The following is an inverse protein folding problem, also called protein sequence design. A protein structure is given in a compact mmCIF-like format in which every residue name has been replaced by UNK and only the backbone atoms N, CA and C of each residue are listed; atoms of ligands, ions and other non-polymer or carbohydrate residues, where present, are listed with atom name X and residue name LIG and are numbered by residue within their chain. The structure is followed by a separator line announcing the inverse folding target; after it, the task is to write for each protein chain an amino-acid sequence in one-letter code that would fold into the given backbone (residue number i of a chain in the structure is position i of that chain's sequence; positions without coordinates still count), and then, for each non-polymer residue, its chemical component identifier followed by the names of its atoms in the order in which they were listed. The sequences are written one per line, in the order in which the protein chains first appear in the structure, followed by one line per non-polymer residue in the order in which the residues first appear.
data_IF_084847506368
#
_entry.id   IF_084847506368
#
_cell.length_a   1.000
_cell.length_b   1.000
_cell.length_c   1.000
_cell.angle_alpha   90.00
_cell.angle_beta   90.00
_cell.angle_gamma   90.00
#
_symmetry.space_group_name_H-M   'P 1'
#
loop_
_entity.id
_entity.type
_entity.pdbx_description
1 polymer ?
#
# COMPACT_ATOMS: atom_id res chain seq x y z
N UNK A 1 -4.10 -31.82 19.81
CA UNK A 1 -5.32 -30.81 20.40
C UNK A 1 -4.22 -29.35 19.53
N UNK A 2 -5.60 -28.95 18.88
CA UNK A 2 -4.93 -27.59 17.71
C UNK A 2 -4.20 -26.46 19.36
N UNK A 3 -3.24 -25.93 19.56
CA UNK A 3 -3.26 -24.45 20.64
C UNK A 3 -4.00 -23.70 19.74
N UNK A 4 -5.09 -23.32 20.60
CA UNK A 4 -6.03 -22.02 20.50
C UNK A 4 -5.00 -21.07 20.58
N UNK A 5 -4.30 -20.63 19.94
CA UNK A 5 -3.41 -19.14 20.00
C UNK A 5 -4.59 -18.21 20.47
N UNK A 6 -4.69 -17.77 21.51
CA UNK A 6 -5.65 -16.80 22.18
C UNK A 6 -4.52 -14.84 21.11
N UNK A 7 -5.17 -14.84 20.18
CA UNK A 7 -4.56 -13.15 19.74
C UNK A 7 -5.21 -11.93 20.60
N UNK A 8 -4.37 -11.28 20.88
CA UNK A 8 -4.79 -9.98 21.25
C UNK A 8 -4.52 -8.92 20.16
N UNK A 9 -5.78 -8.53 19.96
CA UNK A 9 -6.12 -7.53 19.03
C UNK A 9 -6.19 -6.21 19.68
N UNK A 10 -5.01 -5.42 19.47
CA UNK A 10 -5.38 -3.86 20.26
C UNK A 10 -5.13 -2.72 19.50
N UNK A 11 -6.33 -1.79 18.95
CA UNK A 11 -6.58 -0.90 18.29
C UNK A 11 -5.09 0.43 18.49
N UNK A 12 -4.63 0.63 17.79
CA UNK A 12 -3.91 1.77 17.56
C UNK A 12 -4.18 2.80 16.85
N UNK A 13 -5.39 3.65 16.55
CA UNK A 13 -5.67 4.39 16.29
C UNK A 13 -7.41 4.46 15.94
N UNK A 14 -8.17 5.27 16.19
CA UNK A 14 -9.57 5.43 15.71
C UNK A 14 -9.46 6.01 13.78
N UNK A 15 -8.77 5.79 13.56
CA UNK A 15 -8.79 6.18 11.91
C UNK A 15 -8.90 4.73 11.85
N UNK A 16 -7.29 4.05 11.54
CA UNK A 16 -7.43 2.56 11.86
C UNK A 16 -6.23 2.03 11.88
N UNK A 17 -5.78 0.58 11.66
CA UNK A 17 -4.81 -0.01 12.67
C UNK A 17 -4.52 -0.45 14.02
N UNK A 18 -4.53 -1.88 13.68
CA UNK A 18 -4.04 -2.80 15.01
C UNK A 18 -2.75 -3.16 14.87
N UNK A 19 -2.41 -3.48 16.42
CA UNK A 19 -0.99 -4.45 17.32
C UNK A 19 -1.69 -6.01 17.26
N UNK A 20 -1.32 -6.91 16.69
CA UNK A 20 -1.54 -8.40 17.09
C UNK A 20 -0.22 -8.92 17.67
N UNK A 21 -0.34 -9.37 18.77
CA UNK A 21 0.25 -9.84 19.71
C UNK A 21 -0.34 -11.70 20.07
N UNK A 22 0.92 -12.61 20.35
CA UNK A 22 0.42 -13.74 20.79
C UNK A 22 0.46 -14.50 19.32
N UNK A 23 0.91 -14.50 18.11
CA UNK A 23 1.14 -15.01 17.23
C UNK A 23 2.72 -15.13 17.10
N UNK A 24 3.35 -16.50 16.59
CA UNK A 24 4.63 -16.73 16.13
C UNK A 24 4.92 -16.79 14.59
N UNK A 25 5.04 -15.62 13.94
CA UNK A 25 5.33 -15.60 13.02
C UNK A 25 6.22 -16.69 11.92
N UNK A 26 7.58 -16.89 12.97
CA UNK A 26 8.71 -17.96 12.50
C UNK A 26 8.09 -19.73 12.46
N UNK A 27 7.01 -19.78 12.79
CA UNK A 27 6.34 -20.66 13.10
C UNK A 27 5.10 -20.49 11.38
N UNK A 28 4.81 -22.02 10.92
CA UNK A 28 3.51 -22.36 10.47
C UNK A 28 1.68 -21.94 11.74
N UNK A 29 1.31 -21.37 10.98
CA UNK A 29 0.02 -20.72 11.92
C UNK A 29 -0.78 -21.80 11.54
N UNK A 30 -1.71 -22.43 12.52
CA UNK A 30 -2.55 -22.46 12.03
C UNK A 30 -3.93 -22.35 11.36
N UNK A 31 -5.25 -22.49 10.98
CA UNK A 31 -6.34 -21.90 9.84
C UNK A 31 -7.00 -21.54 10.80
N UNK A 32 -7.27 -21.68 12.08
CA UNK A 32 -7.64 -20.76 13.08
C UNK A 32 -7.08 -19.38 13.04
N UNK A 33 -5.91 -19.47 13.62
CA UNK A 33 -4.90 -18.34 13.59
C UNK A 33 -5.04 -17.25 12.39
N UNK A 34 -5.21 -17.88 11.18
CA UNK A 34 -4.79 -17.27 9.90
C UNK A 34 -6.47 -16.36 9.73
N UNK A 35 -7.45 -16.90 10.44
CA UNK A 35 -8.68 -16.77 10.12
C UNK A 35 -8.90 -16.09 11.42
N UNK A 36 -8.37 -15.31 12.40
CA UNK A 36 -8.50 -14.78 13.49
C UNK A 36 -7.90 -13.71 12.80
N UNK A 37 -6.52 -13.65 11.57
CA UNK A 37 -5.81 -12.43 11.24
C UNK A 37 -6.82 -11.85 10.45
N UNK A 38 -7.42 -12.80 9.90
CA UNK A 38 -8.51 -12.29 8.66
C UNK A 38 -9.52 -11.00 9.32
N UNK A 39 -10.07 -11.31 9.95
CA UNK A 39 -10.80 -10.86 11.15
C UNK A 39 -10.58 -9.70 11.23
N UNK A 40 -9.60 -9.86 12.30
CA UNK A 40 -9.14 -8.41 12.97
C UNK A 40 -8.76 -7.50 11.45
N UNK A 41 -7.83 -7.90 10.25
CA UNK A 41 -7.61 -7.07 9.02
C UNK A 41 -8.63 -6.33 8.67
N UNK A 42 -10.00 -6.92 8.14
CA UNK A 42 -11.00 -6.26 7.52
C UNK A 42 -11.59 -5.37 8.77
N UNK A 43 -11.61 -5.56 9.73
CA UNK A 43 -12.20 -4.55 11.10
C UNK A 43 -11.01 -3.41 11.15
N UNK A 44 -9.76 -3.52 11.18
CA UNK A 44 -8.48 -2.55 11.38
C UNK A 44 -7.57 -1.75 9.83
N UNK A 45 -7.97 -2.87 8.81
CA UNK A 45 -7.31 -2.27 7.72
C UNK A 45 -5.44 -2.39 6.77
N UNK A 46 -5.20 -2.19 8.73
CA UNK A 46 -3.66 -2.55 8.91
C UNK A 46 -3.63 -3.17 9.80
N UNK A 47 -3.04 -3.82 9.67
CA UNK A 47 -1.95 -5.21 11.08
C UNK A 47 -0.68 -4.75 11.08
N UNK A 48 -0.14 -4.53 12.80
CA UNK A 48 1.12 -4.31 13.14
C UNK A 48 1.72 -6.03 14.08
N UNK A 49 2.62 -6.13 13.34
CA UNK A 49 3.18 -7.27 14.32
C UNK A 49 4.49 -6.54 14.90
N UNK A 50 4.55 -6.77 16.22
CA UNK A 50 5.87 -6.17 16.69
C UNK A 50 7.34 -6.99 17.09
N UNK A 51 8.23 -6.38 17.28
CA UNK A 51 9.41 -7.79 17.61
C UNK A 51 9.80 -8.95 16.92
N UNK A 52 9.30 -8.81 15.61
CA UNK A 52 9.31 -10.27 14.46
C UNK A 52 11.08 -10.16 14.19
N UNK A 53 11.28 -11.50 14.33
CA UNK A 53 12.63 -12.07 13.80
C UNK A 53 12.42 -12.62 12.31
N UNK A 54 12.16 -12.02 11.44
CA UNK A 54 11.72 -13.18 10.33
C UNK A 54 13.09 -13.62 8.95
N UNK A 55 12.99 -14.79 8.78
CA UNK A 55 14.13 -15.16 7.33
C UNK A 55 12.97 -14.52 5.78
N UNK A 56 13.53 -13.59 5.16
CA UNK A 56 12.24 -14.17 3.85
C UNK A 56 11.60 -15.67 3.78
N UNK A 57 11.75 -16.15 3.77
CA UNK A 57 10.69 -17.38 3.42
C UNK A 57 9.80 -17.51 4.80
N UNK A 58 10.15 -16.92 5.89
CA UNK A 58 8.78 -16.83 6.74
C UNK A 58 8.20 -15.68 6.27
N UNK A 59 8.43 -14.78 6.16
CA UNK A 59 7.85 -13.78 5.44
C UNK A 59 7.10 -13.98 4.45
N UNK A 60 7.28 -14.45 3.33
CA UNK A 60 7.11 -15.00 2.20
C UNK A 60 6.07 -16.17 2.83
N UNK A 61 5.95 -17.58 3.40
CA UNK A 61 5.03 -18.59 4.21
C UNK A 61 4.26 -17.51 4.86
N UNK A 62 4.42 -16.55 5.53
CA UNK A 62 3.21 -15.58 6.15
C UNK A 62 2.53 -15.11 5.23
N UNK A 63 2.60 -14.51 4.38
CA UNK A 63 2.05 -13.76 3.30
C UNK A 63 1.28 -14.39 1.99
N UNK A 64 1.69 -15.87 2.43
CA UNK A 64 0.89 -16.88 1.10
C UNK A 64 -0.12 -17.37 2.29
N UNK A 65 -0.82 -17.61 3.12
CA UNK A 65 -1.85 -17.52 4.02
C UNK A 65 -3.04 -16.75 3.16
N UNK A 66 -2.95 -15.59 2.79
CA UNK A 66 -3.54 -14.78 2.09
C UNK A 66 -3.85 -14.55 0.79
N UNK A 67 -3.21 -15.39 -0.06
CA UNK A 67 -3.63 -15.68 -1.44
C UNK A 67 -2.42 -15.68 -1.97
N UNK A 68 -2.43 -15.37 -3.35
CA UNK A 68 -0.77 -16.58 -4.47
C UNK A 68 -0.08 -14.80 -3.85
N UNK A 69 1.14 -15.09 -4.29
CA UNK A 69 2.28 -14.13 -4.28
C UNK A 69 2.50 -13.36 -5.04
N UNK A 70 2.22 -11.81 -5.45
CA UNK A 70 2.68 -11.14 -6.24
C UNK A 70 4.22 -11.39 -6.52
N UNK A 71 4.46 -11.12 -7.96
CA UNK A 71 5.66 -10.28 -8.28
C UNK A 71 5.57 -9.00 -8.54
N UNK A 72 6.87 -8.83 -8.39
CA UNK A 72 6.98 -7.50 -8.38
C UNK A 72 7.12 -6.59 -9.34
N UNK A 73 6.40 -5.41 -9.84
CA UNK A 73 6.36 -5.25 -11.08
C UNK A 73 7.42 -4.09 -11.11
N UNK A 74 8.64 -4.74 -12.02
CA UNK A 74 9.86 -4.10 -12.21
C UNK A 74 9.65 -2.98 -13.07
N UNK A 75 10.10 -1.86 -12.48
CA UNK A 75 10.68 -0.36 -13.61
C UNK A 75 11.21 -0.78 -15.37
N UNK A 76 10.56 0.08 -15.82
CA UNK A 76 11.17 -0.11 -17.44
C UNK A 76 12.48 0.02 -17.30
N UNK A 77 13.55 -0.57 -18.91
CA UNK A 77 14.83 -0.97 -18.26
C UNK A 77 15.40 0.12 -17.81
N UNK A 78 15.81 1.68 -18.40
CA UNK A 78 16.15 2.51 -18.42
C UNK A 78 16.24 3.06 -17.02
N UNK A 79 15.18 3.04 -15.61
CA UNK A 79 14.80 3.15 -14.45
C UNK A 79 15.38 1.62 -13.53
N UNK A 80 15.83 1.13 -14.32
CA UNK A 80 16.36 -0.02 -13.18
C UNK A 80 17.93 0.02 -12.81
N UNK A 81 18.06 -0.29 -11.33
CA UNK A 81 19.49 -0.40 -10.89
C UNK A 81 19.68 -1.50 -11.68
N UNK A 82 21.15 -1.86 -12.08
CA UNK A 82 21.94 -3.18 -12.29
C UNK A 82 22.62 -3.72 -10.88
N UNK A 83 22.16 -2.95 -9.38
CA UNK A 83 22.86 -3.73 -8.42
C UNK A 83 21.51 -4.29 -7.86
N UNK A 84 20.57 -4.37 -8.30
CA UNK A 84 19.00 -4.60 -7.93
C UNK A 84 18.79 -6.18 -8.24
N UNK A 85 19.23 -6.89 -9.64
CA UNK A 85 19.45 -8.07 -9.91
C UNK A 85 20.18 -8.98 -9.10
N UNK A 86 21.53 -8.46 -7.92
CA UNK A 86 22.70 -8.69 -7.39
C UNK A 86 21.64 -9.20 -5.95
N UNK A 87 21.12 -7.92 -5.59
CA UNK A 87 20.81 -8.01 -3.82
C UNK A 87 18.84 -8.45 -3.72
N UNK A 88 18.49 -8.18 -5.05
CA UNK A 88 17.42 -8.69 -5.20
C UNK A 88 16.61 -10.43 -5.58
N UNK A 89 17.49 -11.02 -5.49
CA UNK A 89 17.21 -12.39 -5.68
C UNK A 89 15.60 -12.83 -6.06
N UNK A 90 14.82 -12.93 -5.20
CA UNK A 90 13.90 -13.12 -5.17
C UNK A 90 12.57 -12.42 -6.09
N UNK A 91 11.91 -12.53 -6.97
CA UNK A 91 11.14 -11.94 -7.79
C UNK A 91 9.51 -11.73 -6.66
N UNK A 92 9.67 -12.24 -5.85
CA UNK A 92 8.23 -11.74 -4.96
C UNK A 92 8.71 -10.80 -3.94
N UNK A 93 9.88 -10.83 -4.00
CA UNK A 93 10.73 -9.47 -2.59
C UNK A 93 11.17 -8.14 -3.39
N UNK A 94 10.57 -6.92 -2.63
CA UNK A 94 11.55 -5.94 -2.79
C UNK A 94 11.96 -5.25 -1.68
N UNK A 95 13.09 -4.79 -2.09
CA UNK A 95 13.64 -3.84 -0.84
C UNK A 95 13.35 -2.44 -1.13
N UNK A 96 12.49 -2.13 -0.06
CA UNK A 96 12.48 -0.85 0.19
C UNK A 96 13.29 0.27 0.65
N UNK A 97 14.28 0.68 0.13
CA UNK A 97 16.01 1.60 0.48
C UNK A 97 16.45 2.32 -0.23
N UNK A 98 16.96 2.89 0.90
CA UNK A 98 17.77 3.94 -0.15
C UNK A 98 19.33 3.88 0.21
N UNK A 99 19.77 2.76 0.48
CA UNK A 99 21.27 2.22 0.10
C UNK A 99 21.61 1.71 -1.21
N UNK A 100 22.87 2.17 -1.16
CA UNK A 100 23.64 2.07 -2.33
C UNK A 100 24.44 1.31 -2.20
N UNK A 101 25.16 0.36 -2.96
CA UNK A 101 26.62 -0.14 -2.81
C UNK A 101 27.37 -0.40 -4.60
N UNK A 102 28.40 0.39 -4.85
CA UNK A 102 29.53 0.55 -5.74
C UNK A 102 28.26 1.44 -6.54
N UNK A 103 27.96 3.06 -5.95
CA UNK A 103 26.83 3.57 -6.13
C UNK A 103 25.51 3.36 -6.57
N UNK A 104 25.21 2.31 -6.90
CA UNK A 104 23.82 1.57 -7.17
C UNK A 104 23.14 1.56 -6.30
N UNK A 105 21.85 1.90 -6.69
CA UNK A 105 20.56 1.19 -5.65
C UNK A 105 20.24 0.16 -5.39
N UNK A 106 20.44 -0.73 -4.15
CA UNK A 106 20.01 -2.06 -3.96
C UNK A 106 18.51 -2.67 -4.35
N UNK A 107 17.61 -1.49 -4.22
CA UNK A 107 16.56 -1.62 -4.22
C UNK A 107 15.58 -0.17 -5.03
N UNK A 108 14.43 -0.14 -4.32
CA UNK A 108 13.16 1.02 -4.60
C UNK A 108 13.00 1.82 -3.86
N UNK A 109 12.15 3.01 -4.47
CA UNK A 109 11.86 4.00 -3.44
C UNK A 109 12.59 4.35 -2.23
N UNK A 110 14.29 5.06 -2.98
CA UNK A 110 15.00 5.17 -2.02
C UNK A 110 15.06 6.71 -0.92
N UNK A 111 15.41 7.53 -0.89
CA UNK A 111 15.18 8.38 -0.01
C UNK A 111 14.30 9.60 -0.62
N UNK A 112 13.41 10.71 0.59
CA UNK A 112 12.97 11.84 0.22
C UNK A 112 10.86 11.41 0.31
N UNK A 113 10.13 11.71 0.78
CA UNK A 113 8.73 11.78 1.02
C UNK A 113 8.75 11.18 -0.06
N UNK A 114 7.03 10.20 0.13
CA UNK A 114 6.11 9.17 -1.26
C UNK A 114 5.01 9.91 -0.73
N UNK A 115 4.21 10.16 -1.96
CA UNK A 115 2.99 10.74 -1.80
C UNK A 115 1.65 9.67 -1.05
N UNK A 116 0.83 10.29 -0.80
CA UNK A 116 -0.41 9.04 -0.71
C UNK A 116 -0.75 8.29 -2.31
N UNK A 117 -0.78 6.89 -2.31
CA UNK A 117 -0.88 6.13 -3.22
C UNK A 117 -1.24 4.78 -3.10
N UNK A 118 -1.98 4.05 -3.89
CA UNK A 118 -2.14 2.78 -4.03
C UNK A 118 -1.36 1.76 -4.74
N UNK A 119 -0.34 0.75 -3.98
CA UNK A 119 0.55 0.03 -4.44
C UNK A 119 -0.32 -0.67 -5.85
N UNK A 120 0.47 -0.60 -7.17
CA UNK A 120 0.12 -0.48 -8.24
C UNK A 120 -1.50 -0.51 -9.04
N UNK A 121 -2.20 0.65 -8.21
CA UNK A 121 -2.99 0.98 -8.77
C UNK A 121 -3.23 1.61 -10.03
N UNK A 122 -2.01 1.63 -11.22
CA UNK A 122 -1.94 1.82 -12.34
C UNK A 122 -2.10 0.64 -13.21
N UNK A 123 -2.29 -0.27 -12.80
CA UNK A 123 -2.56 -1.95 -13.41
C UNK A 123 -3.80 -2.64 -13.30
N UNK A 124 -4.07 -3.65 -14.23
CA UNK A 124 -5.62 -3.70 -14.84
C UNK A 124 -6.23 -4.83 -12.72
N UNK A 125 -4.88 -4.95 -12.54
CA UNK A 125 -5.24 -6.21 -11.12
C UNK A 125 -4.15 -5.69 -10.14
N UNK A 126 -4.42 -4.18 -9.95
CA UNK A 126 -3.60 -3.84 -8.15
C UNK A 126 -3.87 -4.80 -7.56
N UNK A 127 -2.66 -4.68 -6.48
CA UNK A 127 -2.08 -6.20 -5.69
C UNK A 127 -3.16 -5.12 -4.26
N UNK A 128 -3.61 -6.89 -4.16
CA UNK A 128 -4.22 -6.71 -3.17
C UNK A 128 -3.85 -6.45 -1.71
N UNK A 129 -3.09 -6.87 -1.27
CA UNK A 129 -2.27 -6.85 0.13
C UNK A 129 -0.70 -6.76 -0.12
N UNK A 130 -0.37 -5.58 0.80
CA UNK A 130 0.85 -5.50 0.85
C UNK A 130 1.61 -5.88 2.71
N UNK A 131 3.10 -6.23 2.55
CA UNK A 131 3.27 -6.95 3.85
C UNK A 131 4.53 -5.98 3.57
N UNK A 132 5.25 -5.17 4.77
CA UNK A 132 6.22 -4.53 5.35
C UNK A 132 7.14 -4.96 6.48
N UNK A 133 8.27 -5.29 5.99
CA UNK A 133 9.29 -5.66 7.54
C UNK A 133 10.56 -4.68 7.72
N UNK A 134 10.55 -4.28 8.79
CA UNK A 134 11.67 -3.93 8.91
C UNK A 134 13.10 -4.37 9.35
N UNK A 135 13.96 -3.62 8.29
CA UNK A 135 15.03 -4.63 8.81
C UNK A 135 16.29 -3.63 9.67
N UNK A 136 16.45 -2.52 8.92
CA UNK A 136 17.55 -1.12 9.04
C UNK A 136 16.49 0.18 9.06
N UNK A 137 16.36 0.65 9.85
CA UNK A 137 15.63 2.25 10.45
C UNK A 137 16.53 3.15 10.89
N UNK A 138 16.21 4.98 9.97
CA UNK A 138 16.57 5.83 10.22
C UNK A 138 16.35 6.35 11.76
N UNK A 139 16.77 7.05 12.54
CA UNK A 139 16.38 7.56 13.53
C UNK A 139 15.49 8.18 13.88
N UNK A 140 14.77 9.19 12.66
CA UNK A 140 13.26 9.99 13.05
C UNK A 140 13.26 9.86 11.17
N UNK A 141 11.53 10.04 11.05
CA UNK A 141 11.22 10.07 10.22
C UNK A 141 11.02 8.70 9.16
N UNK A 142 10.89 8.67 8.24
CA UNK A 142 10.43 7.20 7.38
C UNK A 142 9.38 6.88 7.82
N UNK A 143 8.20 7.22 8.43
CA UNK A 143 7.32 6.68 8.86
C UNK A 143 6.28 6.27 7.55
N UNK A 144 5.12 5.34 7.81
CA UNK A 144 4.46 5.31 7.10
C UNK A 144 3.12 5.70 7.66
N UNK A 145 2.33 6.47 6.90
CA UNK A 145 1.06 7.04 7.38
C UNK A 145 -0.12 6.09 6.08
N UNK A 146 -0.92 5.60 6.73
CA UNK A 146 -2.60 5.20 6.22
C UNK A 146 -3.88 5.72 6.13
N UNK A 147 -4.30 5.99 4.93
CA UNK A 147 -5.91 6.55 4.89
C UNK A 147 -6.81 5.23 4.90
N UNK A 148 -8.03 5.58 5.65
CA UNK A 148 -9.05 4.68 5.59
C UNK A 148 -10.12 5.10 5.18
N UNK A 149 -9.87 4.44 3.73
CA UNK A 149 -10.97 4.80 2.46
C UNK A 149 -12.21 4.90 2.97
N UNK A 150 -12.37 3.57 3.54
CA UNK A 150 -14.09 3.54 3.53
C UNK A 150 -15.11 5.13 4.58
N UNK A 151 -14.03 5.82 4.90
CA UNK A 151 -14.30 6.23 6.07
C UNK A 151 -14.18 7.91 5.02
N UNK A 152 -13.16 7.84 4.37
CA UNK A 152 -13.01 9.11 2.94
C UNK A 152 -14.29 8.52 2.19
N UNK A 153 -14.70 7.57 1.79
CA UNK A 153 -16.02 7.31 0.91
C UNK A 153 -17.13 7.89 1.41
N UNK A 154 -17.39 7.37 3.10
CA UNK A 154 -18.67 8.16 3.87
C UNK A 154 -18.58 9.66 4.05
N UNK A 155 -17.40 10.44 3.25
CA UNK A 155 -17.22 11.90 4.25
C UNK A 155 -17.67 12.33 3.14
N UNK A 156 -17.60 11.85 1.79
CA UNK A 156 -17.86 11.87 0.44
C UNK A 156 -19.23 13.01 0.11
N UNK A 157 -19.71 14.40 -0.34
CA UNK A 157 -20.55 14.94 -0.10
C UNK A 157 -21.81 14.21 -0.68
N UNK A 158 -23.08 13.95 -0.73
CA UNK A 158 -23.99 13.57 -1.69
C UNK A 158 -24.37 13.91 -2.92
N UNK A 159 -24.05 14.66 -3.35
CA UNK A 159 -24.24 15.34 -4.84
C UNK A 159 -22.96 14.79 -5.96
N UNK A 160 -21.44 14.40 -4.99
CA UNK A 160 -20.86 14.54 -5.46
C UNK A 160 -20.81 13.22 -5.71
N UNK A 161 -20.98 12.17 -4.97
CA UNK A 161 -21.14 10.30 -4.80
C UNK A 161 -22.03 10.34 -6.14
N UNK A 162 -23.42 11.13 -6.24
CA UNK A 162 -24.00 10.93 -7.54
C UNK A 162 -23.69 11.18 -8.76
N UNK A 163 -22.50 12.38 -8.66
CA UNK A 163 -22.13 12.81 -9.75
C UNK A 163 -21.08 11.76 -10.38
N UNK A 164 -20.22 11.11 -9.76
CA UNK A 164 -19.24 10.19 -9.52
C UNK A 164 -19.79 8.93 -9.58
N UNK A 165 -20.84 8.43 -9.52
CA UNK A 165 -21.45 7.29 -9.81
C UNK A 165 -21.22 6.51 -11.03
N UNK A 166 -20.86 5.22 -11.16
CA UNK A 166 -20.60 4.14 -12.15
C UNK A 166 -18.88 4.99 -13.03
N UNK A 167 -18.31 6.06 -12.23
CA UNK A 167 -17.43 6.53 -13.78
C UNK A 167 -16.13 6.10 -12.55
N UNK A 168 -15.48 5.69 -13.75
CA UNK A 168 -14.02 5.48 -13.45
C UNK A 168 -12.71 6.08 -13.04
N UNK A 169 -11.91 6.49 -12.94
CA UNK A 169 -10.42 6.94 -12.79
C UNK A 169 -9.63 6.79 -13.22
N UNK A 170 -8.57 7.60 -13.68
CA UNK A 170 -7.33 7.04 -14.83
C UNK A 170 -6.35 7.12 -13.42
N UNK A 171 -5.59 5.81 -13.24
CA UNK A 171 -4.40 5.74 -12.67
C UNK A 171 -3.22 5.25 -13.73
N UNK A 172 -2.15 6.02 -13.08
CA UNK A 172 -0.96 6.30 -14.09
C UNK A 172 0.23 6.54 -13.28
N UNK A 173 1.50 6.07 -13.86
CA UNK A 173 2.66 5.90 -13.32
C UNK A 173 3.80 6.05 -14.01
N UNK A 174 4.39 7.07 -13.73
CA UNK A 174 6.02 7.15 -14.49
C UNK A 174 7.22 7.03 -13.44
N UNK A 175 6.83 6.40 -12.51
CA UNK A 175 7.90 6.08 -11.46
C UNK A 175 8.58 7.29 -10.76
N UNK A 176 7.80 8.19 -10.50
CA UNK A 176 8.11 9.09 -9.76
C UNK A 176 7.46 8.84 -8.17
N UNK A 177 7.69 9.94 -7.23
CA UNK A 177 7.18 9.78 -5.69
C UNK A 177 6.44 10.97 -5.30
N UNK A 178 6.47 12.34 -5.71
CA UNK A 178 6.03 13.04 -5.07
C UNK A 178 5.67 14.18 -6.16
N UNK A 179 5.27 13.42 -7.58
CA UNK A 179 5.44 14.24 -8.77
C UNK A 179 3.83 13.57 -9.67
N UNK A 180 3.43 14.27 -10.05
CA UNK A 180 1.65 13.40 -10.83
C UNK A 180 2.56 13.31 -12.12
N UNK A 181 2.25 12.16 -12.80
CA UNK A 181 2.58 12.15 -14.60
C UNK A 181 2.06 13.10 -15.31
N UNK A 182 2.39 13.40 -15.94
CA UNK A 182 2.03 14.21 -17.32
C UNK A 182 1.03 13.58 -18.09
N UNK A 183 -0.34 13.99 -18.57
CA UNK A 183 -1.30 13.33 -19.21
C UNK A 183 -1.55 14.40 -20.40
N UNK A 184 -0.94 15.21 -20.52
CA UNK A 184 -1.12 16.19 -22.00
C UNK A 184 -1.38 15.98 -23.10
N UNK A 185 -0.20 14.50 -22.94
CA UNK A 185 0.05 14.02 -24.43
C UNK A 185 -0.34 12.85 -24.59
N UNK A 186 0.46 11.60 -25.66
CA UNK A 186 0.38 10.58 -25.51
C UNK A 186 0.85 9.87 -24.59
N UNK A 187 -0.11 9.13 -23.65
CA UNK A 187 0.14 8.53 -22.30
C UNK A 187 0.00 7.17 -22.88
N UNK A 188 0.24 6.45 -24.34
CA UNK A 188 0.14 4.98 -24.27
C UNK A 188 1.54 4.07 -24.23
N UNK A 189 2.99 4.81 -23.94
CA UNK A 189 3.90 3.97 -23.64
C UNK A 189 3.89 4.22 -21.83
N UNK A 190 3.45 4.79 -21.16
CA UNK A 190 3.06 4.81 -19.33
C UNK A 190 2.29 3.87 -18.95
N UNK A 191 2.52 2.84 -18.16
CA UNK A 191 1.52 2.53 -17.31
C UNK A 191 0.54 3.00 -16.66
N UNK A 192 -0.74 2.63 -17.40
CA UNK A 192 -2.03 3.12 -16.85
C UNK A 192 -3.24 2.31 -16.49
N UNK A 193 -3.97 2.61 -16.06
CA UNK A 193 -5.73 1.60 -16.10
C UNK A 193 -6.69 2.67 -15.32
N UNK A 194 -7.88 2.22 -16.14
CA UNK A 194 -9.02 2.68 -15.53
C UNK A 194 -9.59 2.17 -14.43
N UNK A 195 -9.62 2.57 -13.18
CA UNK A 195 -10.35 2.19 -12.13
C UNK A 195 -11.96 2.51 -11.53
N UNK A 196 -13.11 2.17 -10.79
CA UNK A 196 -14.16 2.63 -10.43
C UNK A 196 -13.49 3.84 -9.66
N UNK A 197 -14.32 5.11 -9.29
CA UNK A 197 -14.24 5.79 -8.55
C UNK A 197 -14.42 5.13 -6.73
N UNK A 198 -15.07 5.11 -6.83
CA UNK A 198 -16.22 3.75 -5.63
C UNK A 198 -15.84 2.59 -6.00
N UNK A 199 -15.14 1.92 -5.40
CA UNK A 199 -14.98 0.71 -5.77
C UNK A 199 -16.16 -0.44 -4.16
N UNK A 200 -16.10 -1.27 -4.70
CA UNK A 200 -17.08 -2.10 -3.54
C UNK A 200 -16.22 -3.12 -3.32
N UNK A 201 -15.76 -3.39 -1.78
CA UNK A 201 -14.97 -4.37 -1.16
C UNK A 201 -15.22 -5.57 -1.59
N UNK A 202 -14.75 -6.47 -2.12
CA UNK A 202 -15.37 -7.88 -2.32
C UNK A 202 -15.19 -9.14 -1.18
N UNK A 203 -14.53 -8.77 -0.02
CA UNK A 203 -14.72 -9.34 1.24
C UNK A 203 -15.68 -8.52 1.97
N UNK A 204 -15.95 -7.22 2.19
CA UNK A 204 -16.43 -6.52 3.02
C UNK A 204 -17.61 -5.95 2.76
N UNK A 205 -18.28 -6.16 1.19
CA UNK A 205 -19.56 -5.74 0.56
C UNK A 205 -19.36 -3.77 0.85
N UNK A 206 -18.33 -3.29 2.20
CA UNK A 206 -18.51 -1.87 1.83
C UNK A 206 -17.83 -1.15 0.41
N UNK A 207 -17.90 0.10 0.42
CA UNK A 207 -17.63 1.20 -0.55
C UNK A 207 -16.55 1.84 -0.14
N UNK A 208 -15.42 1.98 -0.77
CA UNK A 208 -14.34 2.56 -0.46
C UNK A 208 -14.07 3.62 -2.07
N UNK A 209 -13.50 4.95 -1.55
CA UNK A 209 -12.81 5.71 -2.47
C UNK A 209 -11.51 4.87 -2.73
N UNK A 210 -11.73 4.87 -4.09
CA UNK A 210 -10.64 4.29 -4.62
C UNK A 210 -9.63 5.30 -5.45
N UNK A 211 -9.39 6.64 -5.26
CA UNK A 211 -8.39 7.37 -5.58
C UNK A 211 -7.43 7.60 -4.91
N UNK A 212 -6.14 8.44 -5.33
CA UNK A 212 -4.95 8.84 -4.63
C UNK A 212 -4.32 9.92 -5.35
N UNK A 213 -3.63 10.90 -4.65
CA UNK A 213 -2.80 11.76 -5.14
C UNK A 213 -2.21 11.80 -6.07
N UNK A 214 -0.59 10.53 -5.89
CA UNK A 214 0.15 10.56 -6.88
C UNK A 214 -0.23 9.70 -8.17
N UNK A 215 -0.78 9.30 -8.22
CA UNK A 215 -1.28 8.25 -9.34
C UNK A 215 -2.64 8.36 -10.13
N UNK A 216 -3.66 8.86 -9.81
CA UNK A 216 -4.95 9.55 -10.41
C UNK A 216 -5.22 10.72 -10.80
N UNK A 217 -5.14 10.81 -11.87
CA UNK A 217 -5.00 11.94 -12.86
C UNK A 217 -5.80 12.28 -13.83
N UNK A 218 -7.04 11.26 -14.08
CA UNK A 218 -8.18 12.34 -14.90
C UNK A 218 -9.36 11.19 -14.18
N UNK A 219 -10.71 12.18 -14.46
CA UNK A 219 -12.22 11.06 -14.43
C UNK A 219 -12.63 11.09 -15.27
N UNK A 220 -12.86 9.35 -15.97
CA UNK A 220 -13.48 9.33 -17.13
C UNK A 220 -14.74 10.27 -17.31
N UNK A 221 -15.33 10.86 -18.45
CA UNK A 221 -16.01 11.56 -18.70
C UNK A 221 -16.29 12.95 -18.32
N UNK A 222 -15.64 13.71 -17.90
CA UNK A 222 -15.14 14.72 -17.33
C UNK A 222 -13.95 15.61 -17.84
N UNK A 223 -14.46 16.90 -18.21
CA UNK A 223 -13.13 17.49 -19.10
C UNK A 223 -11.59 17.66 -18.20
N UNK A 224 -10.19 18.14 -17.97
CA UNK A 224 -9.56 17.85 -17.63
C UNK A 224 -9.31 19.15 -16.65
N UNK A 225 -10.45 20.43 -16.45
CA UNK A 225 -10.19 21.17 -15.69
C UNK A 225 -11.16 20.74 -14.24
N UNK A 226 -12.35 20.74 -15.42
CA UNK A 226 -13.33 20.08 -14.04
C UNK A 226 -12.84 18.79 -13.26
N UNK A 227 -12.36 17.64 -14.12
CA UNK A 227 -11.99 16.33 -12.87
C UNK A 227 -10.41 17.04 -11.97
N UNK A 228 -9.46 18.25 -12.45
CA UNK A 228 -8.63 18.36 -11.23
C UNK A 228 -9.76 18.86 -10.23
N UNK A 229 -10.70 20.10 -10.41
CA UNK A 229 -11.32 19.96 -9.08
C UNK A 229 -11.57 19.17 -8.39
N UNK A 230 -12.63 18.60 -9.07
CA UNK A 230 -13.47 17.25 -8.74
C UNK A 230 -12.29 15.90 -7.65
N UNK A 231 -11.00 16.02 -8.16
CA UNK A 231 -9.92 15.13 -7.94
C UNK A 231 -9.46 15.65 -6.82
N UNK A 232 -8.94 17.05 -6.50
CA UNK A 232 -8.52 17.91 -5.22
C UNK A 232 -9.32 17.65 -4.27
N UNK A 233 -10.71 17.82 -4.41
CA UNK A 233 -11.95 17.75 -3.28
C UNK A 233 -11.60 15.99 -3.16
N UNK A 234 -10.83 15.16 -3.75
CA UNK A 234 -11.19 13.68 -3.46
C UNK A 234 -10.13 13.28 -2.19
N UNK A 235 -9.29 14.06 -2.87
CA UNK A 235 -7.93 14.02 -2.31
C UNK A 235 -7.95 14.69 -0.93
N UNK A 236 -8.14 16.22 -0.76
CA UNK A 236 -8.50 16.68 0.67
C UNK A 236 -9.25 15.76 1.77
N UNK A 237 -10.39 14.76 0.73
CA UNK A 237 -11.12 14.32 1.96
C UNK A 237 -10.56 12.64 2.14
N UNK A 238 -9.69 12.28 1.19
CA UNK A 238 -8.57 11.06 1.55
C UNK A 238 -7.97 10.94 2.31
N UNK A 239 -7.27 12.16 2.72
CA UNK A 239 -6.06 12.71 3.17
C UNK A 239 -6.76 13.48 4.49
N UNK A 240 -7.97 13.50 5.15
CA UNK A 240 -8.38 14.14 5.97
C UNK A 240 -7.67 13.43 7.39
N UNK A 241 -6.79 14.78 8.66
CA UNK A 241 -5.93 13.94 9.27
C UNK A 241 -6.58 12.82 10.42
N UNK A 242 -7.88 12.71 10.54
CA UNK A 242 -8.91 12.02 11.38
C UNK A 242 -9.19 10.77 11.04
N UNK A 243 -8.68 10.46 9.37
CA UNK A 243 -8.61 9.25 8.60
C UNK A 243 -7.25 8.43 8.43
N UNK A 244 -6.31 9.21 9.05
CA UNK A 244 -4.55 8.52 8.99
C UNK A 244 -4.58 8.34 10.28
N UNK A 245 -3.42 7.00 9.81
CA UNK A 245 -2.77 6.01 11.21
C UNK A 245 -1.44 6.38 10.36
N UNK A 246 -0.51 6.91 11.42
CA UNK A 246 0.76 7.02 11.24
C UNK A 246 1.17 6.17 11.80
N UNK A 247 1.82 5.42 11.27
CA UNK A 247 3.03 4.03 12.05
C UNK A 247 4.64 4.61 11.92
N UNK A 248 5.22 4.76 13.56
CA UNK A 248 6.48 5.06 13.17
C UNK A 248 6.91 3.53 14.08
N UNK A 249 8.20 3.12 12.56
CA UNK A 249 8.80 1.74 12.51
C UNK A 249 9.40 1.61 13.91
N UNK A 250 9.19 0.56 14.58
CA UNK A 250 10.86 -0.15 15.41
C UNK A 250 11.00 -1.14 14.73
N UNK A 251 12.42 -1.06 15.15
CA UNK A 251 12.91 -2.70 14.52
C UNK A 251 12.63 -3.89 14.52
N UNK A 252 12.24 -4.72 13.73
CA UNK A 252 11.37 -5.99 13.94
C UNK A 252 9.66 -5.65 13.85
N UNK A 253 9.10 -4.51 13.27
CA UNK A 253 7.42 -4.50 12.63
C UNK A 253 7.23 -5.05 11.54
N UNK A 254 6.76 -5.68 11.37
CA UNK A 254 6.36 -6.31 10.29
C UNK A 254 4.93 -5.94 10.47
N UNK A 255 4.40 -5.26 9.30
CA UNK A 255 3.15 -4.86 8.41
C UNK A 255 2.74 -5.68 7.50
N UNK A 256 0.95 -5.70 7.93
CA UNK A 256 0.45 -5.41 6.44
C UNK A 256 -1.30 -4.72 6.54
N UNK A 257 -1.42 -4.36 5.25
CA UNK A 257 -2.52 -3.70 5.07
C UNK A 257 -3.21 -4.03 3.35
N UNK A 258 -4.77 -3.44 2.98
CA UNK A 258 -5.28 -3.89 2.44
C UNK A 258 -5.24 -2.66 1.38
N UNK A 259 -4.63 -2.85 -0.25
CA UNK A 259 -4.06 -1.57 -1.07
C UNK A 259 -6.13 -1.47 -1.52
N UNK A 260 -7.06 -2.17 -1.32
CA UNK A 260 -8.88 -1.65 -1.79
C UNK A 260 -9.55 -1.05 -0.88
N UNK A 261 -8.35 -0.82 0.49
CA UNK A 261 -9.29 0.37 1.29
C UNK A 261 -8.74 1.32 2.14
N UNK A 262 -7.09 1.09 1.69
CA UNK A 262 -6.49 2.09 2.46
C UNK A 262 -5.42 2.88 1.20
N UNK A 263 -5.19 3.94 1.38
CA UNK A 263 -4.11 4.38 0.43
C UNK A 263 -2.83 4.70 1.24
N UNK A 264 -2.19 5.27 1.15
CA UNK A 264 -0.40 4.65 2.36
C UNK A 264 0.57 6.30 1.33
N UNK A 265 1.26 6.75 2.57
CA UNK A 265 2.25 7.76 2.23
C UNK A 265 3.74 7.30 3.02
N UNK A 266 4.66 7.83 2.79
CA UNK A 266 5.79 7.92 3.74
C UNK A 266 6.36 9.29 3.71
N UNK A 267 6.76 9.68 5.50
CA UNK A 267 7.28 10.61 5.25
C UNK A 267 8.78 10.57 4.75
N UNK A 268 9.38 12.05 4.86
CA UNK A 268 10.77 12.07 4.70
C UNK A 268 11.60 11.52 5.77
N UNK A 269 12.70 11.28 5.40
CA UNK A 269 13.98 11.11 6.59
C UNK A 269 15.36 11.44 6.00
N UNK A 270 15.94 11.63 7.08
CA UNK A 270 17.66 12.03 7.02
C UNK A 270 18.08 11.33 6.11
N UNK A 271 18.80 11.74 4.77
CA UNK A 271 18.98 10.85 3.68
C UNK A 271 20.52 10.28 3.97
N UNK A 272 20.98 10.51 4.58
CA UNK A 272 22.81 9.86 4.86
C UNK A 272 22.72 8.94 6.23
N UNK A 273 21.32 8.50 6.80
CA UNK A 273 20.65 7.40 7.49
C UNK A 273 20.03 5.87 6.18
N UNK A 274 20.63 5.09 7.02
CA UNK A 274 20.07 3.83 6.25
C UNK A 274 18.70 3.26 6.69
N UNK A 275 17.68 3.20 5.56
CA UNK A 275 16.50 2.49 6.16
C UNK A 275 16.45 1.91 4.86
N UNK A 276 16.27 0.26 5.01
CA UNK A 276 15.80 -1.42 4.72
C UNK A 276 14.31 -1.40 4.82
N UNK A 277 13.33 -1.76 4.27
CA UNK A 277 12.16 -2.58 4.61
C UNK A 277 12.65 -3.74 3.45
N UNK A 278 12.24 -5.19 3.75
CA UNK A 278 11.82 -6.27 2.95
C UNK A 278 10.06 -5.98 2.78
N UNK A 279 9.80 -5.63 1.54
CA UNK A 279 8.17 -5.92 0.89
C UNK A 279 7.92 -6.69 -0.12
N UNK A 280 6.86 -7.75 0.23
CA UNK A 280 6.00 -8.74 -0.73
C UNK A 280 4.72 -8.44 -0.61
N UNK A 281 3.75 -9.06 -1.90
CA UNK A 281 2.25 -8.49 -2.07
C UNK A 281 1.92 -9.86 -2.30
N UNK A 282 0.23 -9.47 -2.06
CA UNK A 282 -0.64 -10.74 -2.60
C UNK A 282 -0.69 -10.14 -4.24
N UNK A 283 -1.05 -10.89 -4.99
CA UNK A 283 -1.81 -10.61 -6.35
C UNK A 283 -3.61 -9.91 -5.93
N UNK A 284 -3.65 -9.48 -7.05
CA UNK A 284 -5.45 -8.55 -6.27
C UNK A 284 -6.17 -9.09 -8.16
N UNK A 285 -7.49 -8.84 -7.92
CA UNK A 285 -8.57 -8.98 -8.72
C UNK A 285 -9.19 -7.88 -9.85
N UNK A 286 -9.05 -7.55 -10.76
CA UNK A 286 -9.94 -6.87 -11.40
C UNK A 286 -11.03 -6.18 -10.38
N UNK A 287 -11.23 -4.35 -10.41
CA UNK A 287 -12.18 -4.07 -8.97
C UNK A 287 -13.14 -3.55 -9.99
N UNK A 288 -14.14 -3.49 -9.12
CA UNK A 288 -15.64 -3.29 -9.26
C UNK A 288 -16.45 -1.93 -8.48
N UNK A 289 -17.34 -1.65 -8.94
CA UNK A 289 -18.36 -0.35 -8.32
C UNK A 289 -19.49 -0.94 -7.61
#
# INVERSE_FOLDING_TARGET
MQDVIDLTVTPLSPACGAEISGADLTKPLSSSTVAAIKDAWGRHLVLVFRGQTLTEEQQLRFASYFGDLGIRKKAPEPLRSRAEGIYQTNEKVLLVTNIKVDGQPIGAFGEGEFWFHIDSGYTARPYRYTFLYALELPSRGGNTMFSNMYKAYDAVPAALKAKLRGRKALHIHEYKRSEKADISGDISGIPHCYHPVFMTHPDTGRKSLFVDRLMTARIEGLDQAESNVVLQQLYEIGERREFIYEHVWRPGDFLMWDNRCTIHARTDFPKEERRLLRRCTVEGEPLFE
#
